data_IF_284967853244
#
_entry.id   IF_284967853244
#
_cell.length_a   1.000
_cell.length_b   1.000
_cell.length_c   1.000
_cell.angle_alpha   90.00
_cell.angle_beta   90.00
_cell.angle_gamma   90.00
#
_symmetry.space_group_name_H-M   'P 1'
#
loop_
_entity.id
_entity.type
_entity.pdbx_description
1 polymer ?
#
# COMPACT_ATOMS: atom_id res chain seq x y z
N UNK A 1 21.06 -2.32 -9.41
CA UNK A 1 19.58 -1.78 -9.47
C UNK A 1 19.16 -1.88 -7.66
N UNK A 2 18.60 -1.11 -7.34
CA UNK A 2 18.28 -0.60 -5.93
C UNK A 2 16.71 -1.54 -5.52
N UNK A 3 16.85 -2.80 -4.61
CA UNK A 3 15.35 -3.65 -4.50
C UNK A 3 15.77 -3.42 -3.08
N UNK A 4 14.30 -2.75 -2.92
CA UNK A 4 13.60 -2.91 -1.08
C UNK A 4 12.74 -4.16 -0.87
N UNK A 5 13.21 -4.51 0.23
CA UNK A 5 12.35 -5.67 0.53
C UNK A 5 11.65 -5.38 2.16
N UNK A 6 11.12 -6.34 2.39
CA UNK A 6 10.45 -6.04 3.57
C UNK A 6 11.11 -7.20 4.66
N UNK A 7 11.90 -7.07 5.81
CA UNK A 7 12.18 -7.96 6.52
C UNK A 7 12.33 -9.52 6.89
N UNK A 8 10.20 -9.39 7.06
CA UNK A 8 9.92 -10.32 6.23
C UNK A 8 10.29 -11.40 5.39
N UNK A 9 10.12 -11.04 4.42
CA UNK A 9 10.83 -11.82 3.16
C UNK A 9 11.89 -12.39 2.98
N UNK A 10 13.19 -11.75 4.41
CA UNK A 10 14.08 -12.73 4.45
C UNK A 10 13.79 -13.93 4.79
N UNK A 11 12.70 -14.43 5.67
CA UNK A 11 13.04 -15.55 5.64
C UNK A 11 12.29 -16.24 4.94
N UNK A 12 11.88 -16.39 3.41
CA UNK A 12 11.60 -17.01 2.00
C UNK A 12 12.76 -17.32 1.55
N UNK A 13 12.96 -18.89 1.42
CA UNK A 13 14.15 -19.28 0.73
C UNK A 13 14.27 -19.38 -0.38
N UNK A 14 12.93 -19.12 -1.38
CA UNK A 14 12.63 -19.52 -2.36
C UNK A 14 13.29 -18.71 -3.47
N UNK A 15 12.87 -17.22 -3.10
CA UNK A 15 13.80 -16.15 -3.99
C UNK A 15 15.29 -15.73 -3.63
N UNK A 16 16.03 -15.72 -2.25
CA UNK A 16 16.88 -15.38 -1.95
C UNK A 16 17.96 -15.80 -3.02
N UNK A 17 18.21 -17.11 -3.20
CA UNK A 17 19.39 -17.52 -4.18
C UNK A 17 19.04 -16.80 -5.88
N UNK A 18 17.90 -16.32 -6.13
CA UNK A 18 18.05 -15.80 -7.52
C UNK A 18 18.53 -14.22 -6.86
N UNK A 19 18.46 -13.49 -6.04
CA UNK A 19 19.28 -12.43 -6.16
C UNK A 19 20.60 -12.37 -5.31
N UNK A 20 21.27 -13.43 -4.58
CA UNK A 20 22.48 -13.50 -4.58
C UNK A 20 23.15 -13.69 -5.06
N UNK A 21 23.03 -14.43 -6.52
CA UNK A 21 24.04 -14.83 -7.50
C UNK A 21 24.19 -13.60 -8.59
N UNK A 22 22.85 -12.03 -8.35
CA UNK A 22 22.75 -11.42 -9.63
C UNK A 22 24.13 -9.88 -8.53
N UNK A 23 25.40 -10.00 -8.99
CA UNK A 23 25.77 -8.82 -8.72
C UNK A 23 25.68 -7.21 -9.12
N UNK A 24 24.46 -6.76 -9.93
CA UNK A 24 23.98 -5.89 -10.64
C UNK A 24 23.11 -5.69 -9.43
N UNK A 25 22.00 -6.34 -8.55
CA UNK A 25 20.68 -5.76 -7.35
C UNK A 25 21.33 -5.69 -6.01
N UNK A 26 20.92 -4.36 -5.38
CA UNK A 26 21.74 -4.33 -4.00
C UNK A 26 20.27 -4.47 -3.72
N UNK A 27 20.17 -4.89 -2.12
CA UNK A 27 18.66 -4.97 -1.52
C UNK A 27 19.07 -4.56 0.03
N UNK A 28 18.01 -3.52 -0.26
CA UNK A 28 17.86 -2.70 0.97
C UNK A 28 16.03 -3.40 1.81
N UNK A 29 16.82 -3.62 3.09
CA UNK A 29 15.67 -4.42 3.50
C UNK A 29 15.07 -3.35 4.75
N UNK A 30 13.63 -3.18 4.52
CA UNK A 30 12.85 -2.32 5.49
C UNK A 30 11.85 -2.57 6.70
N UNK A 31 11.48 -1.99 7.51
CA UNK A 31 10.83 -2.95 8.58
C UNK A 31 9.29 -2.06 8.04
N UNK A 32 8.38 -3.30 8.12
CA UNK A 32 6.95 -2.91 8.22
C UNK A 32 6.19 -3.73 9.59
N UNK A 33 6.78 -3.32 10.24
CA UNK A 33 5.78 -3.32 11.84
C UNK A 33 5.04 -2.32 11.61
N UNK A 34 3.19 -2.48 12.01
CA UNK A 34 2.86 -1.60 11.80
C UNK A 34 2.87 -0.50 12.87
N UNK A 35 2.91 0.66 13.12
CA UNK A 35 2.56 1.29 14.16
C UNK A 35 1.64 2.28 14.34
N UNK A 36 0.85 2.31 15.26
CA UNK A 36 -0.66 3.34 15.32
C UNK A 36 -0.06 4.38 16.69
N UNK A 37 -0.82 5.08 17.04
CA UNK A 37 -0.81 5.88 18.36
C UNK A 37 -0.53 7.28 18.31
N UNK A 38 0.21 8.70 18.81
CA UNK A 38 0.14 9.51 19.10
C UNK A 38 1.21 9.99 17.97
N UNK A 39 0.87 11.39 17.20
CA UNK A 39 1.22 11.51 15.64
C UNK A 39 2.84 11.61 16.30
N UNK A 40 3.27 12.05 17.28
CA UNK A 40 4.81 12.45 17.56
C UNK A 40 5.83 10.97 17.21
N UNK A 41 4.94 10.56 18.45
CA UNK A 41 5.65 9.07 18.52
C UNK A 41 5.67 8.54 17.14
N UNK A 42 4.46 8.26 16.34
CA UNK A 42 4.43 7.66 14.70
C UNK A 42 5.89 8.34 14.16
N UNK A 43 6.13 9.47 14.13
CA UNK A 43 6.54 10.24 13.38
C UNK A 43 8.09 10.24 13.83
N UNK A 44 8.24 9.75 14.87
CA UNK A 44 9.62 9.57 15.17
C UNK A 44 9.96 8.02 14.56
N UNK A 45 9.33 6.87 15.30
CA UNK A 45 9.41 5.61 15.21
C UNK A 45 9.56 5.46 13.12
N UNK A 46 8.79 6.24 12.21
CA UNK A 46 8.77 6.27 10.89
C UNK A 46 10.32 7.21 10.50
N UNK A 47 11.14 7.98 11.08
CA UNK A 47 11.94 8.39 11.12
C UNK A 47 13.32 7.38 11.23
N UNK A 48 12.75 6.72 12.13
CA UNK A 48 14.13 5.99 12.95
C UNK A 48 13.88 4.37 11.51
N UNK A 49 13.12 4.27 10.94
CA UNK A 49 12.66 3.49 10.01
C UNK A 49 12.38 1.61 10.73
N UNK A 50 11.52 2.19 12.12
CA UNK A 50 11.47 0.84 12.98
C UNK A 50 10.05 0.79 12.72
N UNK A 51 9.01 1.01 11.70
CA UNK A 51 7.70 0.82 11.50
C UNK A 51 7.46 2.07 10.04
N UNK A 52 6.00 1.61 9.94
CA UNK A 52 5.30 1.99 8.82
C UNK A 52 4.01 2.29 9.36
N UNK A 53 2.87 3.33 9.01
CA UNK A 53 1.28 3.10 8.92
C UNK A 53 1.08 1.91 8.86
N UNK A 54 0.09 1.38 9.54
CA UNK A 54 -0.48 -0.21 8.87
C UNK A 54 -0.27 -0.71 7.63
N UNK A 55 0.78 -1.26 7.35
CA UNK A 55 0.71 -1.25 5.69
C UNK A 55 -0.24 -2.57 5.06
N UNK A 56 -1.26 -2.26 4.30
CA UNK A 56 -2.62 -3.40 4.09
C UNK A 56 -2.14 -3.11 2.35
N UNK A 57 -1.30 -2.18 1.85
CA UNK A 57 -0.96 -2.80 0.46
C UNK A 57 0.80 -2.49 0.12
N UNK A 58 0.82 -2.37 -0.66
CA UNK A 58 2.48 -2.27 -1.05
C UNK A 58 2.75 -0.82 -1.21
N UNK A 59 1.63 0.02 -1.56
CA UNK A 59 2.09 1.50 -1.64
C UNK A 59 2.45 2.22 -0.39
N UNK A 60 1.67 2.20 0.65
CA UNK A 60 1.89 2.12 2.28
C UNK A 60 3.27 2.60 2.33
N UNK A 61 4.22 1.23 2.40
CA UNK A 61 5.75 1.31 2.57
C UNK A 61 6.39 1.81 2.21
N UNK A 62 6.21 1.82 0.43
CA UNK A 62 7.06 2.55 -0.70
C UNK A 62 6.84 3.76 -0.10
N UNK A 63 5.50 4.32 0.16
CA UNK A 63 5.74 6.15 0.23
C UNK A 63 6.58 6.56 1.38
N UNK A 64 6.31 5.25 2.71
CA UNK A 64 7.25 5.78 4.09
C UNK A 64 8.48 5.58 3.50
N UNK A 65 9.01 4.64 2.55
CA UNK A 65 10.43 4.40 2.16
C UNK A 65 11.25 5.91 1.32
N UNK A 66 9.95 6.08 -0.13
CA UNK A 66 10.81 7.56 -0.21
C UNK A 66 10.87 8.75 0.31
N UNK A 67 9.37 8.76 1.67
CA UNK A 67 9.53 9.69 2.10
C UNK A 67 11.26 10.17 3.08
N UNK A 68 12.00 8.60 3.26
CA UNK A 68 13.03 8.69 4.20
C UNK A 68 14.39 9.03 3.34
N UNK A 69 14.08 8.68 1.94
CA UNK A 69 15.12 9.02 1.17
C UNK A 69 15.21 10.38 0.97
N UNK A 70 16.40 11.38 0.03
CA UNK A 70 16.39 12.48 -0.21
C UNK A 70 15.36 13.60 -0.82
N UNK A 71 14.44 12.96 -1.38
CA UNK A 71 13.82 13.74 -2.20
C UNK A 71 12.80 14.52 -1.64
N UNK A 72 12.44 15.89 -2.05
CA UNK A 72 11.21 16.84 -1.61
C UNK A 72 9.96 16.41 -1.98
N UNK A 73 9.56 15.68 -3.37
CA UNK A 73 8.55 15.21 -3.81
C UNK A 73 8.63 13.76 -4.46
N UNK A 74 7.48 13.08 -3.86
CA UNK A 74 6.78 11.85 -4.31
C UNK A 74 6.13 11.93 -5.46
N UNK A 75 5.90 11.49 -6.87
CA UNK A 75 4.21 11.26 -7.23
C UNK A 75 3.69 10.04 -7.61
N UNK A 76 2.94 9.72 -7.34
CA UNK A 76 2.02 8.69 -7.67
C UNK A 76 1.48 8.84 -8.69
N UNK A 77 1.59 7.41 -9.82
CA UNK A 77 1.11 7.31 -10.84
C UNK A 77 0.54 5.68 -10.40
N UNK A 78 -0.58 5.90 -11.45
CA UNK A 78 -1.07 4.36 -11.44
C UNK A 78 -1.43 4.08 -10.08
N UNK A 79 -2.01 4.70 -9.43
CA UNK A 79 -2.48 4.49 -8.22
C UNK A 79 -4.09 4.65 -8.01
N UNK A 80 -4.89 4.16 -8.78
CA UNK A 80 -6.53 4.53 -8.77
C UNK A 80 -7.02 4.14 -7.34
N UNK A 81 -7.03 3.12 -6.82
CA UNK A 81 -7.49 2.37 -5.63
C UNK A 81 -9.12 2.59 -5.81
N UNK A 82 -9.90 2.19 -6.68
CA UNK A 82 -11.15 2.56 -7.26
C UNK A 82 -11.85 1.11 -6.90
N UNK A 83 -11.69 0.30 -5.96
CA UNK A 83 -12.61 -0.91 -5.34
C UNK A 83 -13.82 -0.34 -4.87
N UNK A 84 -14.05 0.14 -4.23
CA UNK A 84 -15.19 0.70 -3.30
C UNK A 84 -16.27 0.46 -4.42
N UNK A 85 -16.46 0.91 -5.33
CA UNK A 85 -17.48 0.72 -6.84
C UNK A 85 -17.63 -0.44 -6.93
N UNK A 86 -16.81 -1.50 -6.79
CA UNK A 86 -16.29 -2.98 -7.51
C UNK A 86 -16.68 -3.84 -6.70
N UNK A 87 -17.25 -3.63 -4.93
CA UNK A 87 -17.97 -4.15 -4.12
C UNK A 87 -19.14 -4.48 -4.58
N UNK A 88 -19.56 -5.96 -4.76
CA UNK A 88 -20.83 -6.55 -4.29
C UNK A 88 -21.49 -7.70 -3.67
N UNK A 89 -22.79 -7.87 -2.91
CA UNK A 89 -23.18 -8.61 -1.78
C UNK A 89 -24.18 -9.53 -3.18
N UNK A 90 -23.79 -10.90 -2.89
CA UNK A 90 -24.76 -11.38 -3.49
C UNK A 90 -26.33 -11.82 -2.61
N UNK A 91 -27.33 -12.33 -3.49
CA UNK A 91 -28.49 -13.15 -2.16
C UNK A 91 -28.05 -13.35 -1.38
N UNK A 92 -26.95 -14.82 -1.66
CA UNK A 92 -26.07 -15.92 -0.59
C UNK A 92 -24.82 -15.37 0.46
N UNK A 93 -25.03 -13.74 0.66
CA UNK A 93 -24.71 -13.18 1.68
C UNK A 93 -22.98 -13.52 1.22
N UNK A 94 -22.52 -13.77 0.07
CA UNK A 94 -21.10 -13.65 -0.38
C UNK A 94 -20.73 -12.11 -0.73
N UNK A 95 -19.78 -11.66 -0.49
CA UNK A 95 -18.76 -10.56 -0.71
C UNK A 95 -18.12 -10.77 -2.20
N UNK A 96 -18.38 -10.40 -3.33
CA UNK A 96 -17.97 -9.93 -4.17
C UNK A 96 -16.56 -8.99 -4.65
N UNK A 97 -16.00 -9.28 -5.43
CA UNK A 97 -14.51 -7.76 -5.71
C UNK A 97 -14.85 -7.57 -7.49
N UNK A 98 -15.50 -7.18 -7.92
CA UNK A 98 -14.88 -7.49 -9.58
C UNK A 98 -13.63 -6.51 -9.31
N UNK A 99 -12.13 -7.13 -9.84
CA UNK A 99 -11.14 -6.68 -10.46
C UNK A 99 -10.70 -6.41 -11.60
N UNK A 100 -11.38 -5.60 -12.08
CA UNK A 100 -10.82 -4.74 -13.69
C UNK A 100 -9.53 -4.56 -13.21
N UNK A 101 -8.40 -5.41 -14.18
CA UNK A 101 -7.31 -4.94 -14.93
C UNK A 101 -7.25 -4.05 -15.78
N UNK A 102 -6.51 -3.23 -16.20
CA UNK A 102 -6.42 -1.93 -17.19
C UNK A 102 -5.97 -2.94 -18.45
N UNK A 103 -5.49 -4.64 -18.26
CA UNK A 103 -5.32 -5.02 -19.73
C UNK A 103 -5.98 -5.96 -19.95
N UNK A 104 -7.40 -6.61 -19.00
CA UNK A 104 -8.39 -7.15 -19.06
C UNK A 104 -9.80 -6.53 -20.33
N UNK A 105 -9.29 -6.39 -21.49
CA UNK A 105 -10.56 -5.88 -22.34
C UNK A 105 -11.69 -6.62 -22.50
N UNK A 106 -11.99 -7.61 -21.51
CA UNK A 106 -13.94 -8.15 -21.90
C UNK A 106 -14.17 -9.11 -20.65
N UNK A 107 -13.37 -9.35 -20.12
CA UNK A 107 -14.25 -10.15 -19.06
C UNK A 107 -13.69 -10.18 -17.29
N UNK A 108 -14.23 -8.83 -16.46
CA UNK A 108 -14.02 -8.91 -15.18
C UNK A 108 -14.76 -10.22 -14.32
N UNK A 109 -14.37 -11.19 -13.99
CA UNK A 109 -14.72 -12.15 -13.25
C UNK A 109 -14.78 -11.42 -12.03
N UNK A 110 -15.78 -11.80 -11.24
CA UNK A 110 -16.31 -11.75 -9.71
C UNK A 110 -15.15 -12.56 -9.21
N UNK A 111 -14.39 -12.14 -8.31
CA UNK A 111 -13.37 -12.58 -7.67
C UNK A 111 -14.18 -12.90 -5.95
N UNK A 112 -14.29 -14.18 -5.18
CA UNK A 112 -14.95 -14.11 -4.18
C UNK A 112 -14.45 -13.68 -2.89
N UNK A 113 -14.01 -12.14 -2.36
CA UNK A 113 -13.49 -11.40 -1.77
C UNK A 113 -12.81 -12.82 -0.24
N UNK A 114 -11.81 -13.76 -0.41
CA UNK A 114 -11.44 -14.75 0.63
C UNK A 114 -10.78 -14.41 2.14
N UNK A 115 -10.93 -14.94 2.86
CA UNK A 115 -10.48 -14.38 4.32
C UNK A 115 -9.70 -15.57 4.49
N UNK A 116 -8.34 -15.40 5.09
CA UNK A 116 -7.10 -16.32 5.16
C UNK A 116 -7.60 -17.97 5.21
N UNK A 117 -9.08 -17.65 6.25
CA UNK A 117 -9.34 -19.22 6.74
C UNK A 117 -10.60 -19.68 6.08
N UNK A 118 -10.52 -19.54 4.52
CA UNK A 118 -11.29 -20.37 3.49
C UNK A 118 -13.09 -19.84 3.32
N UNK A 119 -13.60 -19.13 4.24
CA UNK A 119 -14.63 -18.50 4.49
C UNK A 119 -14.94 -17.11 3.50
N UNK A 120 -15.58 -16.60 2.87
CA UNK A 120 -16.03 -15.14 2.38
C UNK A 120 -15.94 -14.37 3.15
N UNK A 121 -14.82 -13.05 2.94
CA UNK A 121 -14.95 -11.87 3.50
C UNK A 121 -16.57 -11.63 4.08
N UNK A 122 -16.94 -10.88 5.35
CA UNK A 122 -17.38 -10.47 5.65
C UNK A 122 -17.65 -8.86 4.67
N UNK A 123 -18.53 -7.98 4.64
CA UNK A 123 -18.87 -6.48 3.86
C UNK A 123 -17.84 -5.65 4.98
N UNK A 124 -17.93 -5.82 6.43
CA UNK A 124 -17.68 -4.82 7.41
C UNK A 124 -16.46 -4.95 7.40
N UNK A 125 -16.01 -6.50 7.22
CA UNK A 125 -14.09 -6.86 6.99
C UNK A 125 -13.44 -5.56 6.22
N UNK A 126 -14.07 -5.93 4.87
CA UNK A 126 -13.77 -5.23 3.74
C UNK A 126 -13.76 -3.77 3.79
N UNK A 127 -14.88 -3.43 4.31
CA UNK A 127 -14.13 -2.27 4.43
C UNK A 127 -13.36 -1.32 5.57
N UNK A 128 -13.42 -2.27 6.80
CA UNK A 128 -12.24 -2.07 7.45
C UNK A 128 -10.49 -2.12 6.87
N UNK A 129 -10.71 -3.10 6.24
CA UNK A 129 -9.72 -2.69 5.46
C UNK A 129 -9.08 -2.15 4.46
N UNK A 130 -10.56 -1.33 3.97
CA UNK A 130 -9.97 -0.25 2.81
C UNK A 130 -10.11 0.79 3.90
N UNK A 131 -10.95 1.09 5.23
CA UNK A 131 -10.84 2.48 5.64
C UNK A 131 -9.05 2.11 6.52
N UNK A 132 -8.44 1.10 6.53
CA UNK A 132 -7.26 1.64 7.41
C UNK A 132 -6.06 1.41 6.18
N UNK A 133 -6.33 1.12 4.98
CA UNK A 133 -5.79 1.40 3.96
C UNK A 133 -5.44 3.29 3.57
N UNK A 134 -6.62 3.77 3.83
CA UNK A 134 -7.37 5.07 3.06
C UNK A 134 -6.74 6.16 4.44
N UNK A 135 -6.72 5.78 5.96
CA UNK A 135 -6.21 6.05 6.56
C UNK A 135 -4.98 6.57 6.90
N UNK A 136 -4.39 5.05 6.66
CA UNK A 136 -2.67 5.15 6.73
C UNK A 136 -1.94 6.05 5.08
N UNK A 137 -2.48 6.58 4.29
CA UNK A 137 -2.48 7.77 3.51
C UNK A 137 -1.69 9.26 3.97
N UNK A 138 -2.93 9.46 4.80
CA UNK A 138 -3.62 10.81 5.87
C UNK A 138 -2.25 10.73 6.71
N UNK A 139 -2.36 9.90 7.61
CA UNK A 139 -0.80 9.45 8.39
C UNK A 139 0.15 10.04 7.75
N UNK A 140 0.27 9.07 6.68
CA UNK A 140 2.15 9.84 5.67
C UNK A 140 2.03 11.10 5.31
N UNK A 141 0.63 11.65 4.52
CA UNK A 141 0.88 12.84 4.29
C UNK A 141 0.95 13.62 5.52
N UNK A 142 0.38 13.62 6.40
CA UNK A 142 0.99 14.39 8.09
C UNK A 142 2.50 14.23 8.41
N UNK A 143 2.84 12.98 8.29
CA UNK A 143 4.28 13.08 8.07
C UNK A 143 5.29 13.50 6.99
N UNK A 144 4.92 13.87 5.72
CA UNK A 144 5.47 14.11 4.53
C UNK A 144 5.63 15.66 4.88
N UNK A 145 4.13 16.20 5.27
CA UNK A 145 4.33 17.68 5.86
C UNK A 145 5.22 18.27 6.73
N UNK A 146 4.90 17.51 8.21
CA UNK A 146 6.64 17.33 8.85
C UNK A 146 7.68 17.71 8.58
N UNK A 147 7.92 16.81 7.36
CA UNK A 147 9.21 16.90 6.49
C UNK A 147 9.75 17.81 6.03
N UNK A 148 8.57 18.46 5.88
CA UNK A 148 8.64 19.58 4.35
C UNK A 148 8.85 19.21 3.05
N UNK A 149 7.94 17.80 2.99
CA UNK A 149 8.14 17.15 1.64
C UNK A 149 6.88 17.20 1.49
N UNK A 150 6.35 16.59 -0.13
CA UNK A 150 5.23 16.68 -0.29
C UNK A 150 4.96 14.88 -1.44
N UNK A 151 3.84 14.51 -1.18
CA UNK A 151 3.59 13.12 -1.80
C UNK A 151 2.72 13.74 -3.13
N UNK A 152 2.40 13.98 -4.03
CA UNK A 152 1.77 14.40 -4.92
C UNK A 152 0.79 13.25 -5.83
N UNK A 153 -0.55 13.35 -6.10
CA UNK A 153 -0.98 12.10 -6.94
C UNK A 153 -1.54 12.58 -8.06
N UNK A 154 -0.54 12.08 -9.04
CA UNK A 154 -0.85 12.27 -10.63
C UNK A 154 -2.20 10.93 -11.24
N UNK A 155 -2.41 10.32 -10.73
CA UNK A 155 -3.28 9.24 -10.98
C UNK A 155 -4.95 9.93 -11.43
N UNK A 156 -5.44 9.97 -12.54
CA UNK A 156 -6.70 10.16 -12.67
C UNK A 156 -7.56 9.83 -12.12
N UNK A 157 -8.68 10.15 -11.64
CA UNK A 157 -10.01 9.15 -10.87
C UNK A 157 -9.46 8.46 -9.69
N UNK A 158 -8.52 8.55 -9.02
CA UNK A 158 -8.05 8.56 -8.16
C UNK A 158 -8.73 8.55 -6.78
N UNK A 159 -9.18 7.01 -5.84
CA UNK A 159 -9.96 7.21 -4.67
C UNK A 159 -9.09 7.63 -3.35
N UNK A 160 -7.82 7.51 -3.68
CA UNK A 160 -6.77 8.03 -2.26
C UNK A 160 -6.64 9.73 -2.67
N UNK A 161 -7.68 10.47 -1.94
CA UNK A 161 -8.04 11.54 -0.73
C UNK A 161 -7.05 12.31 -0.66
N UNK A 162 -6.23 11.62 0.55
CA UNK A 162 -5.36 12.30 1.54
C UNK A 162 -3.98 13.51 0.97
N UNK A 163 -4.04 13.07 -0.78
CA UNK A 163 -2.64 13.63 -1.00
C UNK A 163 -3.13 14.87 -2.00
N UNK A 164 -1.99 16.38 -2.52
CA UNK A 164 -2.54 17.10 -3.21
C UNK A 164 -2.37 16.39 -4.60
N UNK A 165 -3.49 16.64 -5.44
CA UNK A 165 -3.51 16.45 -6.84
C UNK A 165 -3.00 17.28 -8.14
N UNK A 166 -2.19 16.55 -8.92
CA UNK A 166 -1.92 17.22 -9.72
C UNK A 166 -1.93 16.31 -11.40
N UNK A 167 -2.57 17.26 -11.75
CA UNK A 167 -2.57 16.76 -13.53
C UNK A 167 -1.05 16.51 -14.18
N UNK A 168 -0.37 15.61 -14.77
CA UNK A 168 0.75 15.70 -15.61
C UNK A 168 0.55 16.31 -17.10
#
# INVERSE_FOLDING_TARGET
MNFFVPARALKDKEWQPLLAGNPHIKLYIYNTTPIEGFQSFCNWIFRKGWGVPRPHNVLIPSIAMGLRLPFRKIYLAGADHSWLPEITVTDDNVVLMHQKHFYDQNKSQADTVKQENLNSARLYTVLYHMYVAFKSYFILEAYARKLGKEVINVTPGSYIDAFKRMKL
#
